data_IF_055306486985
#
_entry.id   IF_055306486985
#
_cell.length_a   1.000
_cell.length_b   1.000
_cell.length_c   1.000
_cell.angle_alpha   90.00
_cell.angle_beta   90.00
_cell.angle_gamma   90.00
#
_symmetry.space_group_name_H-M   'P 1'
#
loop_
_entity.id
_entity.type
_entity.pdbx_description
1 polymer ?
#
# COMPACT_ATOMS: atom_id res chain seq x y z
N UNK A 1 24.83 -15.67 -3.08
CA UNK A 1 25.19 -15.61 -1.83
C UNK A 1 24.34 -15.99 -0.70
N UNK A 2 24.87 -17.03 0.54
CA UNK A 2 23.93 -17.38 1.55
C UNK A 2 25.00 -17.27 2.52
N UNK A 3 24.86 -16.32 3.50
CA UNK A 3 25.81 -17.01 5.01
C UNK A 3 25.24 -17.77 5.90
N UNK A 4 25.89 -18.25 6.76
CA UNK A 4 25.96 -19.21 7.12
C UNK A 4 24.80 -19.68 8.35
N UNK A 5 24.39 -18.45 9.04
CA UNK A 5 23.47 -18.26 10.04
C UNK A 5 21.80 -17.79 9.42
N UNK A 6 21.41 -17.91 7.95
CA UNK A 6 20.30 -18.43 7.20
C UNK A 6 19.65 -19.64 7.68
N UNK A 7 18.61 -19.35 7.62
CA UNK A 7 17.44 -20.25 7.78
C UNK A 7 16.82 -20.34 6.55
N UNK A 8 16.25 -21.36 5.89
CA UNK A 8 15.60 -21.53 4.41
C UNK A 8 14.74 -23.10 4.54
N UNK A 9 13.00 -22.39 4.93
CA UNK A 9 12.31 -23.54 4.56
C UNK A 9 12.40 -24.67 3.31
N UNK A 10 11.59 -25.53 3.37
CA UNK A 10 11.29 -26.25 2.56
C UNK A 10 10.45 -26.29 1.34
N UNK A 11 11.51 -26.69 0.56
CA UNK A 11 10.71 -26.23 -1.11
C UNK A 11 11.22 -24.75 -1.66
N UNK A 12 11.41 -23.49 -0.76
CA UNK A 12 11.94 -22.45 -1.08
C UNK A 12 13.07 -22.92 -2.75
N UNK A 13 12.39 -21.44 -3.68
CA UNK A 13 13.24 -21.62 -4.24
C UNK A 13 14.33 -20.11 -4.26
N UNK A 14 15.91 -20.09 -4.18
CA UNK A 14 16.79 -18.98 -4.45
C UNK A 14 17.43 -18.91 -6.16
N UNK A 15 16.59 -17.53 -6.92
CA UNK A 15 17.16 -17.49 -8.18
C UNK A 15 18.41 -16.94 -8.20
N UNK A 16 19.40 -16.97 -9.33
CA UNK A 16 20.55 -16.76 -8.90
C UNK A 16 21.12 -15.04 -9.02
N UNK A 17 22.02 -15.09 -8.27
CA UNK A 17 22.55 -13.72 -8.06
C UNK A 17 21.99 -12.87 -6.35
N UNK A 18 20.99 -13.70 -6.04
CA UNK A 18 20.25 -13.15 -4.97
C UNK A 18 21.63 -13.64 -3.72
N UNK A 19 21.21 -12.57 -2.47
CA UNK A 19 22.19 -12.21 -1.60
C UNK A 19 21.35 -12.69 -0.41
N UNK A 20 21.91 -13.16 0.55
CA UNK A 20 21.02 -13.57 1.72
C UNK A 20 22.05 -13.82 3.24
N UNK A 21 21.66 -12.37 4.19
CA UNK A 21 22.73 -12.28 5.08
C UNK A 21 21.88 -11.74 6.51
N UNK A 22 23.22 -12.44 7.44
CA UNK A 22 22.46 -11.86 8.52
C UNK A 22 21.28 -12.53 9.62
N UNK A 23 20.87 -12.49 10.39
CA UNK A 23 20.03 -12.90 10.98
C UNK A 23 18.22 -13.16 9.97
N UNK A 24 18.45 -13.72 8.96
CA UNK A 24 17.50 -13.86 8.06
C UNK A 24 17.02 -15.56 7.80
N UNK A 25 15.65 -15.60 7.88
CA UNK A 25 14.59 -16.48 7.99
C UNK A 25 13.80 -15.95 6.81
N UNK A 26 13.81 -17.35 6.21
CA UNK A 26 12.62 -17.38 4.75
C UNK A 26 12.03 -19.19 5.43
N UNK A 27 10.49 -18.95 4.90
CA UNK A 27 9.39 -19.61 5.41
C UNK A 27 9.79 -20.72 4.07
N UNK A 28 8.69 -21.85 3.77
CA UNK A 28 8.37 -22.66 3.10
C UNK A 28 7.75 -22.18 1.45
N UNK A 29 8.53 -22.84 0.66
CA UNK A 29 7.45 -22.45 -1.19
C UNK A 29 7.84 -21.00 -1.06
N UNK A 30 8.99 -20.35 -0.59
CA UNK A 30 9.25 -19.03 -0.86
C UNK A 30 9.55 -18.96 -2.37
N UNK A 31 9.36 -17.72 -2.99
CA UNK A 31 10.64 -17.40 -4.14
C UNK A 31 11.59 -16.27 -3.78
N UNK A 32 12.86 -16.45 -3.91
CA UNK A 32 13.67 -15.29 -3.75
C UNK A 32 14.58 -15.20 -4.63
N UNK A 33 14.23 -13.98 -5.57
CA UNK A 33 15.29 -13.79 -6.65
C UNK A 33 14.41 -13.55 -7.78
N UNK A 34 15.42 -12.92 -8.98
CA UNK A 34 16.47 -13.08 -9.05
C UNK A 34 17.20 -11.98 -8.40
N UNK A 35 18.49 -11.51 -7.95
CA UNK A 35 19.12 -10.45 -7.89
C UNK A 35 18.50 -9.87 -6.39
N UNK A 36 18.06 -10.69 -5.45
CA UNK A 36 17.74 -10.43 -4.34
C UNK A 36 18.49 -9.48 -2.89
N UNK A 37 18.35 -8.72 -2.55
CA UNK A 37 19.17 -8.58 -1.54
C UNK A 37 18.30 -8.69 -0.05
N UNK A 38 18.95 -9.63 1.19
CA UNK A 38 17.52 -9.66 2.09
C UNK A 38 18.63 -9.63 3.16
N UNK A 39 18.50 -8.72 4.13
CA UNK A 39 19.50 -8.51 5.52
C UNK A 39 18.53 -8.70 6.74
N UNK A 40 18.79 -9.38 7.71
CA UNK A 40 17.89 -9.59 9.14
C UNK A 40 16.60 -9.42 8.77
N UNK A 41 15.92 -10.16 8.02
CA UNK A 41 14.44 -10.35 7.70
C UNK A 41 13.93 -11.40 8.22
N UNK A 42 12.71 -11.55 8.19
CA UNK A 42 11.91 -12.88 8.71
C UNK A 42 11.03 -12.53 7.27
N UNK A 43 10.46 -13.29 6.48
CA UNK A 43 10.12 -13.97 5.12
C UNK A 43 9.24 -15.25 5.49
N UNK A 44 7.70 -14.74 5.16
CA UNK A 44 6.81 -16.05 5.58
C UNK A 44 6.72 -16.71 4.51
N UNK A 45 5.86 -18.10 4.68
CA UNK A 45 5.58 -18.87 3.76
C UNK A 45 5.05 -18.44 2.33
N UNK A 46 5.39 -18.74 1.40
CA UNK A 46 5.02 -18.56 0.31
C UNK A 46 5.04 -17.10 -0.53
N UNK A 47 5.83 -16.43 0.63
CA UNK A 47 6.10 -15.09 -0.27
C UNK A 47 7.28 -14.97 -1.32
N UNK A 48 7.24 -14.04 -2.20
CA UNK A 48 7.76 -13.68 -3.60
C UNK A 48 8.53 -12.68 -3.21
N UNK A 49 9.65 -12.08 -3.31
CA UNK A 49 10.84 -11.22 -3.14
C UNK A 49 11.71 -11.35 -4.35
N UNK A 50 11.21 -9.96 -5.88
CA UNK A 50 11.94 -10.14 -6.92
C UNK A 50 12.57 -8.97 -7.09
N UNK A 51 13.91 -9.66 -7.94
CA UNK A 51 14.85 -8.13 -7.62
C UNK A 51 14.68 -7.58 -6.90
N UNK A 52 14.71 -7.13 -5.46
CA UNK A 52 14.36 -6.54 -4.67
C UNK A 52 15.10 -6.23 -3.12
N UNK A 53 15.23 -4.97 -2.60
CA UNK A 53 16.27 -5.06 -1.81
C UNK A 53 15.48 -5.17 -0.32
N UNK A 54 15.88 -5.95 0.42
CA UNK A 54 15.14 -5.84 1.97
C UNK A 54 16.12 -5.87 2.75
N UNK A 55 15.59 -5.18 4.31
CA UNK A 55 16.82 -4.77 5.20
C UNK A 55 15.75 -4.65 6.49
N UNK A 56 16.04 -5.39 7.25
CA UNK A 56 15.24 -5.62 8.53
C UNK A 56 13.84 -5.38 8.94
N UNK A 57 13.36 -6.05 7.81
CA UNK A 57 11.61 -6.52 7.61
C UNK A 57 11.05 -7.75 8.04
N UNK A 58 9.97 -7.39 7.88
CA UNK A 58 8.87 -8.88 8.15
C UNK A 58 8.25 -8.93 7.36
N UNK A 59 7.63 -9.98 6.46
CA UNK A 59 6.99 -10.44 5.50
C UNK A 59 6.46 -11.43 6.18
N UNK A 60 4.39 -11.18 5.93
CA UNK A 60 3.54 -12.02 6.61
C UNK A 60 3.27 -12.96 4.94
N UNK A 61 3.04 -14.64 5.33
CA UNK A 61 2.50 -15.49 4.41
C UNK A 61 1.98 -14.70 2.73
N UNK A 62 2.42 -15.10 2.04
CA UNK A 62 2.16 -14.84 0.40
C UNK A 62 1.58 -13.54 0.34
N UNK A 63 2.51 -12.46 0.91
CA UNK A 63 3.15 -11.43 0.61
C UNK A 63 4.13 -11.28 -0.71
N UNK A 64 4.31 -10.44 -1.57
CA UNK A 64 5.19 -10.45 -2.40
C UNK A 64 5.34 -9.26 -2.61
N UNK A 65 6.79 -8.69 -2.80
CA UNK A 65 6.79 -7.42 -3.09
C UNK A 65 8.43 -7.65 -4.86
N UNK A 66 8.17 -6.97 -5.54
CA UNK A 66 9.03 -6.17 -6.79
C UNK A 66 8.07 -6.35 -8.24
N UNK A 67 9.20 -6.25 -9.15
CA UNK A 67 10.80 -6.11 -8.76
C UNK A 67 10.98 -4.91 -8.43
N UNK A 68 12.15 -4.54 -8.12
CA UNK A 68 12.97 -2.65 -7.66
C UNK A 68 12.57 -2.58 -6.30
N UNK A 69 11.79 -3.60 -5.37
CA UNK A 69 11.19 -3.00 -4.45
C UNK A 69 12.22 -2.55 -2.97
N UNK A 70 12.39 -1.48 -2.45
CA UNK A 70 12.67 -1.55 -0.95
C UNK A 70 11.77 -1.77 0.16
N UNK A 71 12.71 -2.60 0.43
CA UNK A 71 11.90 -2.70 2.58
C UNK A 71 13.34 -2.11 3.02
N UNK A 72 12.55 -1.32 4.55
CA UNK A 72 13.69 -0.47 5.14
C UNK A 72 13.59 -1.35 6.60
N UNK A 73 14.14 -1.09 7.36
CA UNK A 73 14.01 -1.32 9.00
C UNK A 73 12.26 -0.98 9.64
N UNK A 74 11.85 -2.03 9.87
CA UNK A 74 10.62 -1.63 10.67
C UNK A 74 9.30 -1.86 9.54
N UNK A 75 10.20 -1.93 8.74
CA UNK A 75 8.63 -2.30 7.56
C UNK A 75 8.24 -3.92 8.27
N UNK A 76 6.34 -3.84 7.52
CA UNK A 76 6.36 -5.36 7.78
C UNK A 76 4.86 -5.73 6.75
N UNK A 77 4.96 -6.05 5.97
CA UNK A 77 4.12 -6.73 5.15
C UNK A 77 2.53 -7.96 6.04
N UNK A 78 1.61 -7.56 5.96
CA UNK A 78 0.88 -8.44 6.29
C UNK A 78 0.47 -9.53 5.45
N UNK A 79 -0.34 -10.25 5.60
CA UNK A 79 -0.59 -11.50 4.57
C UNK A 79 -1.33 -11.16 3.61
N UNK A 80 -0.71 -11.51 2.24
CA UNK A 80 -1.61 -11.30 1.15
C UNK A 80 -1.07 -10.47 0.44
N UNK A 81 -0.41 -9.20 1.13
CA UNK A 81 -0.01 -8.00 0.66
C UNK A 81 0.63 -7.63 -0.77
N UNK A 82 0.63 -7.25 -1.68
CA UNK A 82 1.06 -7.07 -3.10
C UNK A 82 1.72 -5.39 -3.05
N UNK A 83 3.18 -5.50 -3.12
CA UNK A 83 4.62 -4.64 -3.23
C UNK A 83 4.97 -4.54 -4.45
N UNK A 84 4.27 -3.86 -5.48
CA UNK A 84 4.84 -3.87 -7.24
C UNK A 84 6.15 -3.04 -7.26
N UNK A 85 6.45 -2.48 -8.32
CA UNK A 85 8.02 -2.37 -8.06
C UNK A 85 7.96 -0.84 -7.99
N UNK A 86 9.04 -0.09 -7.52
CA UNK A 86 9.55 0.99 -6.63
C UNK A 86 8.96 1.30 -5.59
N UNK A 87 8.43 0.45 -5.17
CA UNK A 87 7.80 0.87 -3.83
C UNK A 87 8.77 0.93 -2.92
N UNK A 88 9.06 2.03 -1.77
CA UNK A 88 9.66 1.66 -0.78
C UNK A 88 8.67 2.06 0.92
N UNK A 89 8.86 1.16 1.63
CA UNK A 89 8.33 0.96 2.86
C UNK A 89 9.07 1.31 4.11
N UNK A 90 9.17 1.78 5.00
CA UNK A 90 9.82 1.81 5.93
C UNK A 90 9.33 2.54 7.62
N UNK A 91 9.59 1.71 8.44
CA UNK A 91 9.42 1.77 10.11
C UNK A 91 7.58 1.59 10.05
N UNK A 92 6.75 1.02 8.55
CA UNK A 92 5.26 0.89 8.64
C UNK A 92 4.64 -0.31 8.64
N UNK A 93 3.44 -0.37 8.88
CA UNK A 93 2.94 -1.65 8.46
C UNK A 93 1.91 -1.28 7.84
N UNK A 94 1.92 -2.58 6.17
CA UNK A 94 0.66 -2.95 5.36
C UNK A 94 -0.27 -3.90 6.06
N UNK A 95 -1.48 -3.81 6.22
CA UNK A 95 -2.20 -4.80 6.82
C UNK A 95 -2.51 -5.68 5.50
N UNK A 96 -3.33 -6.82 5.66
CA UNK A 96 -3.40 -7.94 4.94
C UNK A 96 -4.45 -7.95 4.30
N UNK A 97 -3.96 -8.49 2.50
CA UNK A 97 -4.32 -7.52 1.43
C UNK A 97 -4.12 -6.43 0.77
N UNK A 98 -3.40 -5.25 1.27
CA UNK A 98 -3.04 -4.06 0.72
C UNK A 98 -2.33 -4.48 -0.36
N UNK A 99 -2.74 -3.53 -1.40
CA UNK A 99 -2.07 -3.18 -2.51
C UNK A 99 -1.61 -1.84 -2.88
N UNK A 100 -0.28 -2.15 -3.16
CA UNK A 100 0.71 -0.94 -3.62
C UNK A 100 1.65 -1.72 -4.66
N UNK A 101 0.88 -1.52 -5.89
CA UNK A 101 1.46 -2.04 -7.42
C UNK A 101 2.59 -1.56 -7.64
N UNK A 102 2.39 0.04 -7.29
CA UNK A 102 3.88 0.59 -7.86
C UNK A 102 4.37 1.39 -7.43
N UNK A 103 5.56 2.79 -7.73
CA UNK A 103 6.08 3.83 -7.26
C UNK A 103 5.22 4.41 -6.21
N UNK A 104 5.67 4.17 -4.99
CA UNK A 104 5.24 4.56 -3.93
C UNK A 104 6.12 4.76 -2.37
N UNK A 105 5.84 5.98 -1.89
CA UNK A 105 6.36 6.42 -0.61
C UNK A 105 5.96 5.99 0.81
N UNK A 106 5.93 4.70 1.46
CA UNK A 106 4.97 4.18 2.88
C UNK A 106 6.05 4.63 4.10
N UNK A 107 6.10 6.00 4.60
CA UNK A 107 7.03 5.89 5.86
C UNK A 107 6.32 6.29 7.29
N UNK A 108 6.96 5.56 7.87
CA UNK A 108 5.90 6.07 9.41
C UNK A 108 4.45 5.95 9.53
N UNK A 109 4.03 4.83 9.07
CA UNK A 109 2.41 4.35 8.72
C UNK A 109 1.81 3.41 8.97
N UNK A 110 0.58 3.33 9.60
CA UNK A 110 -0.37 1.90 9.82
C UNK A 110 -1.33 1.80 8.58
N UNK A 111 -1.26 1.20 7.85
CA UNK A 111 -2.15 0.95 6.63
C UNK A 111 -3.07 0.02 6.83
N UNK A 112 -4.57 -0.23 7.26
CA UNK A 112 -5.34 -1.11 7.30
C UNK A 112 -5.51 -2.33 6.15
N UNK A 113 -6.47 -3.25 6.36
CA UNK A 113 -6.55 -4.36 5.51
C UNK A 113 -6.84 -3.94 4.24
N UNK A 114 -7.36 -4.42 2.74
CA UNK A 114 -7.71 -4.25 1.74
C UNK A 114 -7.44 -2.62 1.10
N UNK A 115 -6.69 -1.64 1.90
CA UNK A 115 -6.17 -0.21 1.29
C UNK A 115 -5.85 -1.13 0.06
N UNK A 116 -5.71 -0.05 -0.87
CA UNK A 116 -5.59 0.62 -2.27
C UNK A 116 -4.57 1.90 -2.28
N UNK A 117 -2.97 1.63 -2.61
CA UNK A 117 -2.54 2.62 -2.49
C UNK A 117 -1.93 2.86 -3.94
N UNK A 118 -2.38 4.09 -4.70
CA UNK A 118 -1.91 4.42 -6.21
C UNK A 118 -0.89 4.68 -6.00
N UNK A 119 -0.54 4.70 -7.44
CA UNK A 119 1.02 4.98 -7.68
C UNK A 119 1.50 6.29 -7.79
N UNK A 120 2.55 6.46 -7.18
CA UNK A 120 2.95 8.15 -6.86
C UNK A 120 2.68 8.54 -5.56
N UNK A 121 2.15 7.91 -4.56
CA UNK A 121 1.35 8.07 -3.04
C UNK A 121 2.84 8.34 -2.27
N UNK A 122 2.79 9.17 -1.77
CA UNK A 122 3.77 9.94 -0.52
C UNK A 122 3.04 9.99 0.45
N UNK A 123 3.30 9.32 1.92
CA UNK A 123 3.43 9.87 3.23
C UNK A 123 4.94 11.17 3.30
N UNK A 124 4.05 12.14 3.31
CA UNK A 124 5.11 13.09 3.99
C UNK A 124 5.46 13.70 5.53
N UNK A 125 5.87 12.24 6.06
CA UNK A 125 5.92 11.98 7.01
C UNK A 125 7.22 13.00 7.87
N UNK A 126 7.87 13.76 7.69
CA UNK A 126 9.23 14.25 8.00
C UNK A 126 9.11 15.93 7.62
N UNK A 127 8.97 16.99 8.64
CA UNK A 127 8.98 18.97 8.57
C UNK A 127 10.93 19.07 8.61
N UNK A 128 11.20 18.62 8.69
CA UNK A 128 12.87 18.89 8.67
C UNK A 128 13.43 18.58 10.25
N UNK A 129 12.32 18.58 11.20
CA UNK A 129 13.13 18.54 12.70
C UNK A 129 12.54 17.23 12.79
N UNK A 130 10.83 16.71 13.12
CA UNK A 130 10.11 15.37 13.57
C UNK A 130 9.56 14.81 12.63
N UNK A 131 9.02 13.72 12.79
CA UNK A 131 8.81 12.50 12.00
C UNK A 131 7.39 12.10 12.55
N UNK A 132 6.13 12.40 11.77
CA UNK A 132 4.84 12.17 12.09
C UNK A 132 4.51 11.19 11.39
N UNK A 133 3.03 10.46 12.15
CA UNK A 133 2.75 9.14 11.67
C UNK A 133 1.32 9.39 10.80
N UNK A 134 1.56 8.49 9.63
CA UNK A 134 0.02 8.94 8.92
C UNK A 134 -0.54 7.01 9.69
N UNK A 135 -2.02 7.29 9.24
CA UNK A 135 -2.91 6.32 9.51
C UNK A 135 -3.81 6.47 8.37
N UNK A 136 -3.91 5.03 7.37
CA UNK A 136 -4.93 4.82 6.48
C UNK A 136 -6.07 3.82 7.15
N UNK A 137 -7.06 3.43 6.82
CA UNK A 137 -8.07 2.81 7.25
C UNK A 137 -8.12 1.84 6.51
N UNK A 138 -8.96 0.54 6.70
CA UNK A 138 -9.25 -0.16 6.20
C UNK A 138 -10.46 -0.34 5.28
N UNK A 139 -9.98 -0.96 4.04
CA UNK A 139 -10.56 -0.41 2.75
C UNK A 139 -10.24 0.81 2.00
N UNK A 140 -9.26 1.54 2.21
CA UNK A 140 -9.29 2.80 1.82
C UNK A 140 -8.60 2.60 0.67
N UNK A 141 -9.07 3.93 0.03
CA UNK A 141 -8.30 3.89 -1.58
C UNK A 141 -7.73 5.18 -1.58
N UNK A 142 -6.42 5.40 -1.95
CA UNK A 142 -5.50 6.54 -2.26
C UNK A 142 -4.90 6.37 -3.60
N UNK A 143 -5.68 7.51 -4.46
CA UNK A 143 -5.75 7.99 -5.64
C UNK A 143 -4.25 8.18 -5.87
N UNK A 144 -3.98 7.81 -7.38
CA UNK A 144 -2.78 7.98 -7.63
C UNK A 144 -1.94 9.80 -7.52
N UNK A 145 -1.11 9.81 -7.41
CA UNK A 145 0.08 11.05 -7.09
C UNK A 145 -0.87 11.40 -5.77
N UNK A 146 -0.92 10.84 -4.92
CA UNK A 146 -1.66 11.45 -3.11
C UNK A 146 -0.97 11.64 -2.61
N UNK A 147 -0.50 12.90 -1.90
CA UNK A 147 0.45 13.30 -0.92
C UNK A 147 -0.44 13.58 0.23
N UNK A 148 0.46 12.53 1.38
CA UNK A 148 -0.85 12.26 2.67
C UNK A 148 0.68 13.24 3.67
N UNK A 149 0.17 14.28 4.04
CA UNK A 149 0.84 15.36 5.02
C UNK A 149 0.92 14.78 6.71
N UNK A 150 1.56 13.96 7.17
CA UNK A 150 1.59 14.05 8.31
C UNK A 150 2.10 15.14 9.32
N UNK A 151 1.30 14.90 10.46
CA UNK A 151 0.10 13.48 11.09
C UNK A 151 -1.08 13.78 10.31
N UNK A 152 -1.89 12.42 9.53
CA UNK A 152 -3.19 12.64 9.46
C UNK A 152 -3.68 11.54 9.09
N UNK A 153 -4.92 10.96 9.15
CA UNK A 153 -5.26 9.70 9.81
C UNK A 153 -6.67 10.38 8.07
N UNK A 154 -6.47 9.32 7.80
CA UNK A 154 -7.63 8.35 6.81
C UNK A 154 -8.62 7.31 7.27
N UNK A 155 -9.82 7.77 7.34
CA UNK A 155 -10.86 6.74 7.97
C UNK A 155 -11.06 5.80 7.29
N UNK A 156 -11.93 4.52 7.87
CA UNK A 156 -12.35 3.58 7.08
C UNK A 156 -12.75 3.33 5.62
N UNK A 157 -12.90 3.10 4.65
CA UNK A 157 -13.07 3.08 3.27
C UNK A 157 -12.95 4.69 2.30
N UNK A 158 -12.28 5.67 3.41
CA UNK A 158 -12.14 6.80 3.11
C UNK A 158 -11.24 6.36 1.26
N UNK A 159 -11.48 8.02 0.47
CA UNK A 159 -11.14 7.80 -0.87
C UNK A 159 -10.21 9.26 -1.07
N UNK A 160 -9.37 9.35 -1.84
CA UNK A 160 -8.91 10.20 -2.24
C UNK A 160 -8.85 10.19 -3.87
N UNK A 161 -8.94 11.11 -4.26
CA UNK A 161 -9.14 11.43 -5.94
C UNK A 161 -7.30 11.76 -6.34
N UNK A 162 -7.45 11.45 -7.32
CA UNK A 162 -5.32 11.54 -7.92
C UNK A 162 -5.35 12.97 -7.76
N UNK A 163 -3.91 12.61 -7.33
CA UNK A 163 -3.23 14.50 -7.31
C UNK A 163 -3.36 15.29 -6.54
N UNK A 164 -4.16 14.45 -5.20
CA UNK A 164 -4.82 15.21 -3.94
C UNK A 164 -3.77 15.51 -2.69
N UNK A 165 -3.73 16.75 -2.23
CA UNK A 165 -2.77 16.51 -0.94
C UNK A 165 -3.66 17.12 0.30
N UNK A 166 -3.23 15.85 0.90
CA UNK A 166 -4.25 15.71 2.07
C UNK A 166 -3.30 16.23 3.10
N UNK A 167 -4.05 17.12 4.22
CA UNK A 167 -3.36 17.82 4.96
C UNK A 167 -4.42 18.22 6.36
N UNK A 168 -5.33 17.20 6.50
CA UNK A 168 -6.29 17.01 7.95
C UNK A 168 -7.03 15.85 7.55
N UNK A 169 -7.27 15.07 8.82
CA UNK A 169 -8.43 13.98 8.73
C UNK A 169 -9.38 13.61 7.91
N UNK A 170 -9.47 12.70 7.16
CA UNK A 170 -10.42 11.90 6.39
C UNK A 170 -11.77 11.63 7.03
N UNK A 171 -12.41 11.53 7.02
CA UNK A 171 -13.69 10.72 8.24
C UNK A 171 -13.94 9.63 7.43
N UNK A 172 -14.21 8.10 7.92
CA UNK A 172 -14.59 7.31 7.14
C UNK A 172 -15.48 7.16 6.01
N UNK A 173 -15.49 6.57 4.97
CA UNK A 173 -16.48 6.32 3.87
C UNK A 173 -16.67 8.22 2.87
N UNK A 174 -15.84 9.12 3.31
CA UNK A 174 -15.69 10.39 2.96
C UNK A 174 -14.35 10.48 1.61
N UNK A 175 -15.17 10.60 0.30
CA UNK A 175 -14.10 11.06 -0.80
C UNK A 175 -13.46 12.70 -0.57
N UNK A 176 -12.61 12.13 -0.58
CA UNK A 176 -11.36 13.93 -0.96
C UNK A 176 -10.85 14.15 -2.19
N UNK A 177 -10.86 15.18 -2.52
CA UNK A 177 -9.74 15.78 -3.68
C UNK A 177 -9.57 16.83 -3.55
N UNK A 178 -8.57 17.42 -4.27
CA UNK A 178 -7.64 18.63 -4.79
C UNK A 178 -6.43 18.85 -3.74
N UNK A 179 -5.92 20.19 -3.94
CA UNK A 179 -4.93 20.79 -3.28
C UNK A 179 -5.39 22.24 -2.87
N UNK A 180 -5.14 22.05 -1.59
CA UNK A 180 -5.63 20.92 -0.13
C UNK A 180 -6.57 20.39 -0.59
N UNK A 181 -7.19 18.90 -0.09
CA UNK A 181 -7.95 18.25 -0.26
C UNK A 181 -8.80 18.59 0.61
N UNK A 182 -10.24 18.31 -0.45
CA UNK A 182 -11.80 18.44 0.51
C UNK A 182 -12.61 17.77 0.26
N UNK A 183 -13.85 17.59 1.24
CA UNK A 183 -14.68 16.58 0.88
C UNK A 183 -15.28 16.94 -0.14
N UNK A 184 -15.69 15.95 -1.19
CA UNK A 184 -16.57 16.29 -1.86
C UNK A 184 -18.05 16.32 -1.65
N UNK A 185 -18.83 17.51 -2.42
CA UNK A 185 -20.28 17.90 -1.93
C UNK A 185 -20.96 16.98 -2.40
N UNK A 186 -21.72 16.07 -1.94
CA UNK A 186 -22.52 15.67 -2.52
C UNK A 186 -23.77 16.55 -3.20
N UNK A 187 -23.52 16.60 -4.94
CA UNK A 187 -24.32 16.81 -5.51
C UNK A 187 -25.90 15.77 -5.32
N UNK A 188 -26.48 16.63 -5.11
CA UNK A 188 -28.32 15.48 -5.23
C UNK A 188 -28.33 15.49 -6.94
N UNK A 189 -28.58 14.27 -6.96
CA UNK A 189 -29.24 13.91 -8.33
C UNK A 189 -30.34 14.50 -8.61
N UNK A 190 -30.35 15.12 -9.79
CA UNK A 190 -31.40 16.25 -10.12
C UNK A 190 -32.43 14.97 -10.35
N UNK A 191 -33.99 14.97 -9.66
CA UNK A 191 -34.83 14.79 -9.73
C UNK A 191 -35.28 13.93 -10.90
N UNK A 192 -36.26 13.26 -11.32
CA UNK A 192 -36.27 12.44 -12.50
C UNK A 192 -37.26 13.68 -12.97
N UNK A 193 -37.20 14.56 -13.75
CA UNK A 193 -38.69 15.21 -14.60
C UNK A 193 -39.60 14.59 -14.71
N UNK A 194 -40.69 15.38 -14.18
CA UNK A 194 -41.84 14.33 -14.38
C UNK A 194 -42.03 13.96 -15.99
N UNK A 195 -42.30 12.86 -16.35
CA UNK A 195 -42.53 12.10 -17.98
C UNK A 195 -43.80 13.09 -18.04
N UNK A 196 -43.21 13.50 -19.23
CA UNK A 196 -44.38 14.37 -20.31
C UNK A 196 -45.57 13.54 -20.30
N UNK A 197 -46.53 14.16 -19.95
CA UNK A 197 -48.07 13.50 -20.03
C UNK A 197 -48.37 12.90 -21.02
N UNK A 198 -48.72 11.56 -21.32
CA UNK A 198 -49.56 10.92 -22.06
C UNK A 198 -50.19 11.75 -22.65
N UNK A 199 -50.41 12.29 -24.27
CA UNK A 199 -51.17 13.04 -24.86
C UNK A 199 -52.79 11.93 -25.23
N UNK A 200 -53.93 12.25 -24.93
CA UNK A 200 -55.25 11.41 -25.02
C UNK A 200 -55.61 11.48 -26.04
N UNK A 201 -55.82 10.23 -26.58
CA UNK A 201 -56.21 9.94 -28.48
C UNK A 201 -57.59 10.94 -28.54
N UNK A 202 -57.81 11.20 -29.96
CA UNK A 202 -59.22 12.09 -30.10
C UNK A 202 -60.13 11.16 -30.26
N UNK A 203 -61.12 11.50 -29.92
CA UNK A 203 -62.62 10.84 -29.94
C UNK A 203 -62.93 11.51 -31.57
N UNK A 204 -63.84 10.33 -31.61
CA UNK A 204 -64.20 10.37 -32.87
C UNK A 204 -65.00 11.60 -33.58
#
# INVERSE_FOLDING_TARGET
YIEDGVEIGSDTVIWPGSHLHGQTRIGRHAVIGPYSQVFDCEVGDYCRVICSYIEGARLEMHAEIGPFGRLRKGAHLGEGVHMGSFGEVKNSYLGPGVHMGHFSYIGDAQVGAHANIGAGTITCNYDGKVKSKTVIGEDAFVGSDTLLVAPVELGAGARTGAGSVVTRDVAPHTLVYGVPARPAVKQEAPSPSPAAGESAPPTA
#
